data_IF_234816462121
#
_entry.id   IF_234816462121
#
_cell.length_a   1.000
_cell.length_b   1.000
_cell.length_c   1.000
_cell.angle_alpha   90.00
_cell.angle_beta   90.00
_cell.angle_gamma   90.00
#
_symmetry.space_group_name_H-M   'P 1'
#
loop_
_entity.id
_entity.type
_entity.pdbx_description
1 polymer ?
#
# COMPACT_ATOMS: atom_id res chain seq x y z
N UNK A 1 -19.06 -19.19 3.67
CA UNK A 1 -18.88 -17.97 4.95
C UNK A 1 -16.75 -17.74 4.65
N UNK A 2 -16.93 -16.97 3.69
CA UNK A 2 -15.01 -16.61 4.06
C UNK A 2 -14.96 -14.98 4.88
N UNK A 3 -14.35 -15.56 5.90
CA UNK A 3 -14.19 -15.02 7.03
C UNK A 3 -13.15 -13.44 6.54
N UNK A 4 -13.97 -12.50 6.36
CA UNK A 4 -12.99 -11.10 5.90
C UNK A 4 -12.25 -11.02 7.05
N UNK A 5 -11.15 -11.04 6.89
CA UNK A 5 -9.59 -11.32 7.66
C UNK A 5 -9.77 -10.32 8.23
N UNK A 6 -10.07 -9.25 9.18
CA UNK A 6 -9.75 -7.45 9.74
C UNK A 6 -8.49 -7.36 10.05
N UNK A 7 -7.71 -6.95 8.78
CA UNK A 7 -6.65 -7.07 8.89
C UNK A 7 -6.47 -5.59 9.46
N UNK A 8 -5.26 -5.54 10.95
CA UNK A 8 -4.45 -5.12 11.53
C UNK A 8 -4.24 -3.77 11.07
N UNK A 9 -4.99 -2.63 11.69
CA UNK A 9 -4.27 -1.18 11.36
C UNK A 9 -3.15 -1.10 11.23
N UNK A 10 -3.03 -0.61 10.49
CA UNK A 10 -0.88 -0.26 10.44
C UNK A 10 -0.85 1.06 10.82
N UNK A 11 -0.09 0.79 12.25
CA UNK A 11 -0.56 1.66 13.08
C UNK A 11 0.29 3.32 13.23
N UNK A 12 0.95 3.27 11.68
CA UNK A 12 1.77 4.34 11.93
C UNK A 12 0.94 5.24 11.02
N UNK A 13 0.99 6.63 10.94
CA UNK A 13 0.36 7.70 9.90
C UNK A 13 1.48 7.73 8.74
N UNK A 14 2.69 7.81 8.69
CA UNK A 14 3.94 8.26 7.92
C UNK A 14 4.36 6.97 6.99
N UNK A 15 5.07 6.55 6.04
CA UNK A 15 6.13 5.76 5.67
C UNK A 15 7.40 6.49 5.26
N UNK A 16 8.20 6.85 6.55
CA UNK A 16 9.69 7.89 5.98
C UNK A 16 10.71 6.57 5.67
N UNK A 17 10.23 5.29 6.02
CA UNK A 17 11.56 4.50 6.20
C UNK A 17 11.46 3.06 7.26
N UNK A 18 12.33 2.25 7.07
CA UNK A 18 11.93 0.95 7.75
C UNK A 18 12.55 0.85 9.35
N UNK A 19 13.17 1.32 9.24
CA UNK A 19 14.14 1.26 10.97
C UNK A 19 13.12 1.03 12.08
N UNK A 20 12.08 1.93 12.04
CA UNK A 20 11.05 1.99 12.73
C UNK A 20 9.34 0.93 12.78
N UNK A 21 9.48 -0.09 11.62
CA UNK A 21 8.56 -1.21 11.54
C UNK A 21 9.29 -1.93 12.12
N UNK A 22 7.84 -2.76 12.60
CA UNK A 22 8.63 -4.29 13.41
C UNK A 22 8.39 -5.67 12.15
N UNK A 23 8.62 -6.86 12.59
CA UNK A 23 8.76 -7.45 11.33
C UNK A 23 6.88 -7.95 10.99
N UNK A 24 6.45 -7.25 11.72
CA UNK A 24 4.38 -7.53 11.29
C UNK A 24 4.16 -6.75 10.59
N UNK A 25 4.65 -5.31 10.80
CA UNK A 25 4.18 -3.95 10.10
C UNK A 25 4.58 -4.29 8.61
N UNK A 26 6.15 -5.17 8.77
CA UNK A 26 6.95 -5.55 6.93
C UNK A 26 6.09 -6.62 6.64
N UNK A 27 5.51 -7.70 6.92
CA UNK A 27 4.47 -8.47 6.67
C UNK A 27 3.31 -7.93 6.20
N UNK A 28 2.88 -7.09 7.19
CA UNK A 28 1.27 -6.35 6.69
C UNK A 28 1.68 -5.80 5.80
N UNK A 29 2.77 -5.18 5.36
CA UNK A 29 2.51 -4.27 3.75
C UNK A 29 2.92 -5.31 3.13
N UNK A 30 4.03 -6.41 2.61
CA UNK A 30 4.26 -7.29 1.87
C UNK A 30 2.77 -7.73 1.36
N UNK A 31 2.23 -8.51 2.64
CA UNK A 31 0.88 -9.12 1.92
C UNK A 31 0.11 -8.53 1.98
N UNK A 32 -0.14 -7.31 1.62
CA UNK A 32 -1.31 -6.19 1.09
C UNK A 32 -0.93 -5.59 -0.34
N UNK A 33 0.65 -6.00 -0.50
CA UNK A 33 1.61 -5.32 -1.91
C UNK A 33 0.79 -6.91 -2.52
N UNK A 34 1.29 -7.79 -2.26
CA UNK A 34 0.65 -9.53 -2.93
C UNK A 34 -0.38 -9.52 -3.56
N UNK A 35 -1.82 -9.18 -3.01
CA UNK A 35 -3.18 -8.38 -2.82
C UNK A 35 -3.64 -7.52 -4.24
N UNK A 36 -2.72 -6.39 -3.90
CA UNK A 36 -2.67 -5.24 -5.03
C UNK A 36 -1.74 -5.70 -6.37
N UNK A 37 -0.92 -6.78 -6.59
CA UNK A 37 -0.16 -7.15 -7.44
C UNK A 37 -1.57 -7.97 -8.32
N UNK A 38 -2.40 -9.00 -7.51
CA UNK A 38 -3.20 -9.64 -7.95
C UNK A 38 -4.44 -8.65 -8.86
N UNK A 39 -4.90 -7.57 -7.91
CA UNK A 39 -5.60 -7.07 -8.79
C UNK A 39 -4.85 -6.14 -10.10
N UNK A 40 -3.70 -5.71 -9.95
CA UNK A 40 -3.06 -5.05 -10.96
C UNK A 40 -2.78 -5.80 -12.85
N UNK A 41 -2.99 -7.35 -12.26
CA UNK A 41 -2.58 -8.49 -12.99
C UNK A 41 -4.50 -8.50 -14.16
N UNK A 42 -5.22 -8.30 -12.99
CA UNK A 42 -6.72 -8.75 -14.14
C UNK A 42 -7.49 -7.51 -14.86
N UNK A 43 -7.66 -7.72 -15.92
CA UNK A 43 -8.57 -6.91 -16.57
C UNK A 43 -9.16 -5.78 -16.53
N UNK A 44 -10.15 -5.58 -15.46
CA UNK A 44 -10.16 -4.67 -14.76
C UNK A 44 -9.47 -4.59 -14.05
N UNK A 45 -8.52 -3.32 -13.55
CA UNK A 45 -7.70 -2.77 -12.55
C UNK A 45 -8.46 -1.26 -11.46
N UNK A 46 -9.44 -0.97 -11.67
CA UNK A 46 -10.11 0.18 -11.47
C UNK A 46 -10.42 -0.31 -9.71
N UNK A 47 -9.73 0.38 -9.04
CA UNK A 47 -9.89 0.26 -7.55
C UNK A 47 -10.46 1.95 -7.22
N UNK A 48 -11.78 1.79 -6.68
CA UNK A 48 -12.12 2.70 -5.54
C UNK A 48 -11.70 3.40 -4.01
N UNK A 49 -10.61 3.14 -3.83
CA UNK A 49 -9.83 2.84 -2.57
C UNK A 49 -9.70 4.29 -2.27
N UNK A 50 -9.11 5.22 -3.32
CA UNK A 50 -8.61 6.81 -3.52
C UNK A 50 -9.47 7.60 -4.18
N UNK A 51 -10.93 7.18 -4.10
CA UNK A 51 -11.81 7.87 -4.97
C UNK A 51 -11.87 9.23 -3.90
N UNK A 52 -11.98 10.64 -4.91
CA UNK A 52 -11.92 11.96 -4.16
C UNK A 52 -10.40 12.16 -3.57
N UNK A 53 -9.68 11.99 -3.59
CA UNK A 53 -8.26 12.16 -2.90
C UNK A 53 -7.15 12.27 -4.24
N UNK A 54 -6.08 13.45 -3.90
CA UNK A 54 -5.01 13.78 -4.45
C UNK A 54 -3.63 13.34 -4.14
N UNK A 55 -2.96 12.66 -5.35
CA UNK A 55 -1.60 12.15 -4.68
C UNK A 55 -0.32 13.47 -5.25
N UNK A 56 -0.14 13.75 -4.34
CA UNK A 56 1.41 14.91 -4.66
C UNK A 56 2.36 14.09 -5.04
N UNK A 57 2.89 14.20 -6.14
CA UNK A 57 5.11 13.86 -5.93
C UNK A 57 5.38 15.00 -5.83
N UNK A 58 6.10 14.89 -4.92
CA UNK A 58 6.72 16.02 -4.79
C UNK A 58 8.59 15.64 -5.40
N UNK A 59 9.21 15.96 -5.89
CA UNK A 59 11.02 15.74 -6.25
C UNK A 59 11.53 16.97 -6.23
N UNK A 60 12.71 16.78 -5.64
CA UNK A 60 13.77 18.05 -5.50
C UNK A 60 14.95 17.82 -6.48
N UNK A 61 15.01 16.70 -6.96
CA UNK A 61 15.66 16.01 -7.84
C UNK A 61 15.12 14.49 -8.78
N UNK A 62 15.71 14.68 -10.23
CA UNK A 62 15.11 13.80 -11.13
C UNK A 62 14.52 12.44 -10.49
N UNK A 63 13.58 11.98 -10.39
CA UNK A 63 13.67 10.85 -10.28
C UNK A 63 12.24 9.78 -10.65
N UNK A 64 12.91 8.89 -11.95
CA UNK A 64 11.64 8.91 -12.96
C UNK A 64 11.44 7.25 -12.86
N UNK A 65 11.96 6.45 -11.60
CA UNK A 65 11.90 4.89 -11.43
C UNK A 65 10.91 5.05 -10.33
N UNK A 66 10.81 5.95 -9.52
CA UNK A 66 9.92 5.85 -8.27
C UNK A 66 8.90 6.15 -8.14
#
# INVERSE_FOLDING_TARGET
MTSETDFSVYPHRHLLGIAGLSPFDIDLLLNRAERAVALSRQADKKSAALRGRTQINLFFEASTRT
#
